data_IF_514471927156
#
_entry.id   IF_514471927156
#
_cell.length_a   1.000
_cell.length_b   1.000
_cell.length_c   1.000
_cell.angle_alpha   90.00
_cell.angle_beta   90.00
_cell.angle_gamma   90.00
#
_symmetry.space_group_name_H-M   'P 1'
#
loop_
_entity.id
_entity.type
_entity.pdbx_description
1 polymer ?
#
# COMPACT_ATOMS: atom_id res chain seq x y z
N UNK A 1 1.38 15.67 22.83
CA UNK A 1 0.49 15.67 21.19
C UNK A 1 1.33 14.83 20.94
N UNK A 2 0.80 13.11 20.48
CA UNK A 2 1.18 12.53 19.47
C UNK A 2 0.84 12.69 18.56
N UNK A 3 1.44 12.55 17.45
CA UNK A 3 1.00 12.98 15.75
C UNK A 3 0.78 11.60 15.25
N UNK A 4 -0.43 11.39 15.26
CA UNK A 4 -0.86 10.25 14.67
C UNK A 4 -0.40 10.61 12.98
N UNK A 5 -0.26 9.09 11.82
CA UNK A 5 -0.69 9.57 10.95
C UNK A 5 -1.79 10.19 10.50
N UNK A 6 -2.11 11.10 8.93
CA UNK A 6 -3.53 11.16 8.65
C UNK A 6 -4.04 9.62 8.19
N UNK A 7 -5.20 10.38 7.95
CA UNK A 7 -5.78 8.90 6.92
C UNK A 7 -5.06 8.94 5.79
N UNK A 8 -4.97 10.12 4.95
CA UNK A 8 -4.71 10.62 3.39
C UNK A 8 -2.90 9.88 3.74
N UNK A 9 -2.56 10.34 4.43
CA UNK A 9 -1.14 9.51 5.10
C UNK A 9 -0.48 7.86 5.16
N UNK A 10 -1.72 7.45 5.57
CA UNK A 10 -1.85 6.07 5.79
C UNK A 10 -2.01 5.59 4.27
N UNK A 11 -2.96 6.09 3.65
CA UNK A 11 -3.48 5.46 2.39
C UNK A 11 -2.14 5.63 1.48
N UNK A 12 -1.81 6.71 0.91
CA UNK A 12 -0.25 7.25 -0.09
C UNK A 12 0.52 6.03 0.37
N UNK A 13 0.85 5.89 2.19
CA UNK A 13 1.63 5.00 2.27
C UNK A 13 1.49 3.50 1.89
N UNK A 14 0.37 3.11 2.20
CA UNK A 14 0.13 1.72 1.68
C UNK A 14 0.37 1.11 0.12
N UNK A 15 0.06 2.59 -0.59
CA UNK A 15 -0.10 2.41 -2.26
C UNK A 15 1.19 2.62 -2.70
N UNK A 16 2.02 3.32 -1.77
CA UNK A 16 3.61 3.30 -2.49
C UNK A 16 4.43 2.12 -2.32
N UNK A 17 4.11 1.00 -1.58
CA UNK A 17 4.05 -0.44 -1.57
C UNK A 17 3.63 -1.41 -2.73
N UNK A 18 2.37 -0.86 -3.28
CA UNK A 18 1.75 -1.62 -4.34
C UNK A 18 2.52 -1.09 -5.85
N UNK A 19 2.90 -0.27 -5.72
CA UNK A 19 3.62 0.80 -6.95
C UNK A 19 5.00 -0.06 -6.95
N UNK A 20 5.89 -0.36 -5.91
CA UNK A 20 7.02 -0.61 -6.18
C UNK A 20 7.22 -2.21 -6.63
N UNK A 21 5.95 -3.13 -5.97
CA UNK A 21 5.99 -4.53 -6.23
C UNK A 21 5.60 -4.28 -7.46
N UNK A 22 4.69 -3.83 -8.29
CA UNK A 22 3.84 -3.45 -9.66
C UNK A 22 4.76 -3.55 -10.82
N UNK A 23 5.98 -2.74 -10.22
CA UNK A 23 7.22 -2.39 -11.01
C UNK A 23 7.97 -3.35 -11.20
N UNK A 24 8.45 -4.19 -10.06
CA UNK A 24 8.99 -5.45 -9.63
C UNK A 24 8.47 -6.58 -10.84
N UNK A 25 6.97 -6.78 -10.65
CA UNK A 25 6.24 -7.89 -11.12
C UNK A 25 6.17 -7.90 -12.84
N UNK A 26 6.30 -6.19 -13.13
CA UNK A 26 6.16 -6.14 -14.63
C UNK A 26 7.69 -6.30 -15.21
N UNK A 27 8.75 -6.25 -14.57
CA UNK A 27 10.00 -6.71 -14.96
C UNK A 27 11.13 -5.79 -14.69
N UNK A 28 10.60 -4.31 -13.58
CA UNK A 28 11.69 -3.53 -13.51
C UNK A 28 12.29 -3.38 -11.90
N UNK A 29 13.42 -3.00 -11.75
CA UNK A 29 13.89 -2.89 -10.14
C UNK A 29 13.30 -2.72 -9.56
N UNK A 30 13.89 -2.98 -7.90
CA UNK A 30 13.59 -2.43 -6.78
C UNK A 30 14.31 -1.56 -6.57
N UNK A 31 13.66 -0.39 -6.69
CA UNK A 31 14.80 1.05 -6.31
C UNK A 31 13.61 1.96 -5.32
N UNK A 32 12.71 1.55 -4.81
CA UNK A 32 11.82 2.50 -3.84
C UNK A 32 13.15 2.43 -2.27
N UNK A 33 12.65 3.35 -1.70
CA UNK A 33 13.56 3.30 -0.27
C UNK A 33 12.19 3.92 0.93
N UNK A 34 12.36 3.58 1.57
CA UNK A 34 11.37 3.35 2.82
C UNK A 34 10.73 4.94 3.25
N UNK A 35 11.69 5.66 3.23
CA UNK A 35 11.65 7.43 3.98
C UNK A 35 11.18 7.78 2.23
N UNK A 36 10.54 7.57 1.10
CA UNK A 36 9.69 7.81 0.54
C UNK A 36 8.49 7.31 0.48
N UNK A 37 7.98 6.59 1.31
CA UNK A 37 6.87 6.20 1.67
C UNK A 37 5.83 6.87 2.83
N UNK A 38 6.44 7.82 2.57
CA UNK A 38 5.76 9.66 3.19
C UNK A 38 5.76 10.69 2.99
N UNK A 39 6.55 10.38 1.65
CA UNK A 39 6.78 11.74 1.12
C UNK A 39 6.08 12.04 -0.02
N UNK A 40 4.56 12.62 0.43
CA UNK A 40 3.23 13.05 -0.25
C UNK A 40 3.46 14.70 -0.46
N UNK A 41 2.62 14.72 -1.31
CA UNK A 41 2.01 16.70 -1.75
C UNK A 41 1.07 16.22 -0.40
N UNK A 42 1.03 17.67 0.27
CA UNK A 42 -0.65 17.90 1.23
C UNK A 42 -1.68 17.70 0.53
N UNK A 43 -2.82 17.07 0.63
CA UNK A 43 -3.68 17.29 0.19
C UNK A 43 -4.81 18.20 1.47
N UNK A 44 -5.33 18.80 0.11
CA UNK A 44 -5.86 20.62 0.53
C UNK A 44 -7.60 20.43 0.39
N UNK A 45 -7.68 19.47 -0.75
CA UNK A 45 -8.81 19.51 -1.46
C UNK A 45 -9.54 18.26 -1.86
N UNK A 46 -11.00 18.33 -1.83
CA UNK A 46 -12.13 16.46 -2.60
C UNK A 46 -11.16 16.28 -3.17
N UNK A 47 -10.34 16.52 -4.52
CA UNK A 47 -10.48 16.33 -6.10
C UNK A 47 -8.86 16.00 -5.70
N UNK A 48 -7.95 16.30 -4.81
CA UNK A 48 -6.46 15.42 -4.59
C UNK A 48 -7.24 14.41 -3.92
N UNK A 49 -7.60 14.30 -2.85
CA UNK A 49 -8.22 12.91 -2.25
C UNK A 49 -8.45 12.15 -2.65
N UNK A 50 -9.25 11.98 -3.73
CA UNK A 50 -10.23 11.51 -5.42
C UNK A 50 -8.95 11.18 -5.89
N UNK A 51 -8.04 11.86 -6.42
CA UNK A 51 -6.91 11.64 -6.74
C UNK A 51 -6.19 10.06 -6.10
N UNK A 52 -5.64 10.88 -5.14
CA UNK A 52 -4.78 9.66 -4.46
C UNK A 52 -5.98 8.01 -4.31
N UNK A 53 -7.00 8.47 -4.14
CA UNK A 53 -8.00 7.21 -3.78
C UNK A 53 -8.13 6.09 -5.11
N UNK A 54 -7.93 7.36 -6.54
CA UNK A 54 -8.35 6.31 -7.47
C UNK A 54 -7.26 5.68 -8.47
N UNK A 55 -6.08 6.35 -8.01
CA UNK A 55 -4.77 5.59 -8.09
C UNK A 55 -4.71 4.31 -7.45
N UNK A 56 -4.51 4.83 -5.96
CA UNK A 56 -4.63 3.36 -4.88
C UNK A 56 -5.94 2.03 -5.62
N UNK A 57 -6.98 2.12 -6.01
CA UNK A 57 -7.48 1.34 -6.35
C UNK A 57 -6.91 0.61 -8.30
N UNK A 58 -6.98 1.50 -8.79
CA UNK A 58 -6.45 1.33 -9.81
C UNK A 58 -4.96 0.37 -9.94
N UNK A 59 -3.94 0.67 -8.93
CA UNK A 59 -2.79 -0.29 -8.54
C UNK A 59 -3.02 -1.54 -7.78
N UNK A 60 -4.73 -1.67 -7.32
CA UNK A 60 -4.58 -2.87 -6.41
C UNK A 60 -5.33 -3.87 -7.33
N UNK A 61 -6.11 -3.13 -8.74
CA UNK A 61 -6.30 -3.44 -9.73
C UNK A 61 -5.41 -4.58 -10.52
N UNK A 62 -4.60 -3.66 -10.90
CA UNK A 62 -3.43 -3.97 -11.45
C UNK A 62 -2.97 -5.21 -10.81
N UNK A 63 -2.17 -5.09 -9.62
CA UNK A 63 -1.16 -5.89 -9.05
C UNK A 63 -2.23 -7.03 -8.56
N UNK A 64 -3.84 -7.01 -8.89
CA UNK A 64 -4.42 -8.39 -8.43
C UNK A 64 -4.30 -9.03 -9.61
N UNK A 65 -4.66 -8.57 -10.57
CA UNK A 65 -4.12 -8.99 -12.45
C UNK A 65 -3.28 -9.34 -12.51
N UNK A 66 -1.90 -8.72 -12.23
CA UNK A 66 -0.64 -9.27 -12.16
C UNK A 66 -0.76 -10.82 -11.29
N UNK A 67 -0.91 -10.99 -9.79
CA UNK A 67 -0.72 -11.87 -9.29
C UNK A 67 -1.48 -13.29 -9.43
N UNK A 68 -2.95 -12.86 -10.10
CA UNK A 68 -3.74 -14.36 -10.88
C UNK A 68 -3.13 -14.52 -12.31
N UNK A 69 -1.78 -14.07 -12.62
CA UNK A 69 -0.98 -14.05 -13.88
C UNK A 69 0.01 -15.00 -13.21
N UNK A 70 0.50 -14.48 -12.27
CA UNK A 70 2.03 -14.99 -11.48
C UNK A 70 2.28 -16.55 -12.22
N UNK A 71 3.26 -16.76 -12.16
CA UNK A 71 3.17 -18.58 -12.42
C UNK A 71 3.44 -19.25 -10.50
N UNK A 72 2.63 -20.11 -10.78
CA UNK A 72 2.43 -20.79 -9.33
C UNK A 72 4.16 -21.21 -9.00
N UNK A 73 4.70 -22.17 -10.11
CA UNK A 73 6.31 -22.49 -9.75
C UNK A 73 6.82 -21.72 -9.60
N UNK A 74 6.75 -20.37 -9.24
CA UNK A 74 7.37 -19.20 -9.02
C UNK A 74 7.48 -18.45 -7.72
N UNK A 75 6.19 -19.05 -6.95
CA UNK A 75 5.70 -18.57 -5.76
C UNK A 75 6.73 -18.71 -4.62
N UNK A 76 7.64 -19.74 -4.72
CA UNK A 76 7.99 -20.99 -3.43
C UNK A 76 9.41 -20.02 -3.99
N UNK A 77 9.54 -19.45 -5.23
CA UNK A 77 11.06 -18.89 -5.36
C UNK A 77 11.36 -17.63 -4.82
N UNK A 78 12.66 -16.87 -4.20
CA UNK A 78 13.42 -16.08 -3.76
C UNK A 78 12.54 -14.64 -4.71
N UNK A 79 12.01 -13.62 -3.68
CA UNK A 79 12.13 -12.29 -4.22
C UNK A 79 12.72 -11.70 -4.65
N UNK A 80 13.70 -11.54 -5.95
CA UNK A 80 15.12 -10.84 -6.09
C UNK A 80 15.66 -10.97 -5.95
N UNK A 81 17.09 -11.00 -4.80
CA UNK A 81 18.11 -10.90 -3.81
C UNK A 81 17.93 -11.81 -2.83
N UNK A 82 16.36 -12.64 -2.93
CA UNK A 82 16.01 -13.23 -1.42
C UNK A 82 15.86 -12.58 0.25
N UNK A 83 16.12 -11.01 0.34
CA UNK A 83 16.30 -10.72 1.05
C UNK A 83 14.86 -10.21 1.80
N UNK A 84 13.59 -10.28 0.96
CA UNK A 84 12.51 -10.18 1.22
C UNK A 84 11.47 -11.14 1.12
N UNK A 85 11.83 -12.07 1.64
CA UNK A 85 11.70 -13.89 1.30
C UNK A 85 11.69 -14.03 -0.25
N UNK A 86 10.23 -15.34 -0.31
CA UNK A 86 9.54 -15.78 -1.28
C UNK A 86 8.62 -14.62 -2.27
N UNK A 87 8.94 -14.85 -3.40
CA UNK A 87 7.46 -14.14 -4.29
C UNK A 87 6.13 -14.45 -3.11
N UNK A 88 5.87 -15.29 -2.91
CA UNK A 88 4.94 -15.72 -1.98
C UNK A 88 4.66 -15.07 -0.77
N UNK A 89 5.65 -14.69 0.13
CA UNK A 89 6.19 -14.11 0.76
C UNK A 89 6.20 -12.56 1.11
N UNK A 90 6.29 -11.99 -0.23
CA UNK A 90 6.75 -10.93 -0.20
C UNK A 90 5.10 -10.15 -0.42
N UNK A 91 4.54 -11.02 -1.14
CA UNK A 91 2.79 -10.35 -1.96
C UNK A 91 2.09 -10.31 -0.71
N UNK A 92 2.07 -11.75 0.10
CA UNK A 92 1.63 -12.18 1.86
C UNK A 92 1.53 -10.49 2.73
N UNK A 93 3.15 -10.73 2.93
CA UNK A 93 3.26 -9.37 3.28
C UNK A 93 2.46 -7.67 2.89
N UNK A 94 2.44 -7.83 1.78
CA UNK A 94 2.21 -6.32 0.95
C UNK A 94 0.50 -6.62 1.70
N UNK A 95 -0.04 -7.65 1.65
CA UNK A 95 -1.87 -7.84 1.75
C UNK A 95 -1.93 -7.96 3.61
N UNK A 96 -0.93 -8.03 4.53
CA UNK A 96 -0.59 -7.80 6.05
C UNK A 96 -0.45 -6.38 6.08
N UNK A 97 0.40 -6.00 5.59
CA UNK A 97 0.61 -4.61 6.29
C UNK A 97 -0.72 -3.36 5.48
N UNK A 98 -1.30 -3.52 4.43
CA UNK A 98 -2.57 -3.15 4.09
C UNK A 98 -3.80 -3.13 5.32
N UNK A 99 -3.41 -4.30 5.95
CA UNK A 99 -4.60 -4.70 6.94
C UNK A 99 -3.77 -3.69 8.05
N UNK A 100 -3.25 -4.13 8.66
CA UNK A 100 -2.35 -3.33 9.54
C UNK A 100 -2.93 -1.89 9.45
N UNK A 101 -2.97 -1.08 8.37
CA UNK A 101 -2.88 0.29 8.58
C UNK A 101 -4.15 0.72 7.89
N UNK A 102 -5.11 0.00 7.68
CA UNK A 102 -6.82 -0.57 7.46
C UNK A 102 -7.14 -0.13 8.89
N UNK A 103 -6.61 -0.97 10.27
CA UNK A 103 -7.05 -0.54 11.43
C UNK A 103 -6.69 0.69 11.91
N UNK A 104 -5.15 0.97 11.74
CA UNK A 104 -4.80 2.35 12.11
C UNK A 104 -6.24 3.30 11.26
N UNK A 105 -6.63 3.14 10.61
CA UNK A 105 -7.96 4.61 9.70
C UNK A 105 -9.13 3.88 10.48
N UNK A 106 -9.33 2.91 10.75
CA UNK A 106 -10.81 2.61 11.34
C UNK A 106 -10.80 3.38 12.79
N UNK A 107 -9.68 3.44 13.74
CA UNK A 107 -8.97 3.82 14.53
C UNK A 107 -9.55 5.26 14.44
N UNK A 108 -8.54 6.15 13.27
CA UNK A 108 -9.07 7.39 13.25
C UNK A 108 -9.84 7.89 12.89
N UNK A 109 -10.98 7.03 12.08
CA UNK A 109 -12.02 7.36 12.09
C UNK A 109 -13.04 7.68 13.02
N UNK A 110 -13.25 6.52 13.87
CA UNK A 110 -13.60 6.66 15.09
C UNK A 110 -13.46 7.65 16.43
N UNK A 111 -12.00 7.83 16.54
CA UNK A 111 -11.85 8.90 17.10
C UNK A 111 -12.04 10.67 16.28
N UNK A 112 -12.48 10.61 15.24
CA UNK A 112 -12.47 12.14 14.61
C UNK A 112 -13.95 12.29 14.04
N UNK A 113 -14.89 11.07 14.30
CA UNK A 113 -16.29 11.21 14.27
C UNK A 113 -16.63 11.48 15.41
N UNK A 114 -17.86 12.47 15.61
CA UNK A 114 -18.75 13.16 16.82
C UNK A 114 -19.19 11.84 17.13
N UNK A 115 -19.29 11.84 18.64
CA UNK A 115 -19.70 10.86 20.22
C UNK A 115 -21.08 10.27 19.25
N UNK A 116 -21.77 10.69 18.72
CA UNK A 116 -23.38 10.76 17.76
C UNK A 116 -23.35 9.93 16.79
N UNK A 117 -22.57 9.44 16.05
CA UNK A 117 -22.88 8.24 14.98
C UNK A 117 -22.21 7.23 15.08
N UNK A 118 -22.22 6.55 16.03
CA UNK A 118 -21.84 5.33 16.25
C UNK A 118 -23.60 4.23 16.80
#
# INVERSE_FOLDING_TARGET
>A
VQSFNTIAALVYHMNYYLDLVIKVMQGGPLDGKDKYSWEMPLITNEEEWQQLLNKTWSDAETLAGLIEKFPEDKLAKDFLDGKYGSNFRNLEGIAEHCHYHLGQIVILKKLTLPENQN
#
